data_IF_870320186567
#
_entry.id   IF_870320186567
#
_cell.length_a   1.000
_cell.length_b   1.000
_cell.length_c   1.000
_cell.angle_alpha   90.00
_cell.angle_beta   90.00
_cell.angle_gamma   90.00
#
_symmetry.space_group_name_H-M   'P 1'
#
loop_
_entity.id
_entity.type
_entity.pdbx_description
1 polymer ?
#
# COMPACT_ATOMS: atom_id res chain seq x y z
N UNK A 1 18.42 -1.12 -11.68
CA UNK A 1 18.00 -2.50 -11.45
C UNK A 1 17.05 -2.82 -12.07
N UNK A 2 17.04 -3.98 -12.13
CA UNK A 2 15.61 -4.27 -13.12
C UNK A 2 15.03 -4.86 -12.17
N UNK A 3 13.77 -4.34 -12.28
CA UNK A 3 12.63 -4.92 -10.86
C UNK A 3 12.65 -6.50 -11.03
N UNK A 4 12.45 -6.97 -11.91
CA UNK A 4 11.93 -8.53 -12.64
C UNK A 4 12.92 -9.38 -12.01
N UNK A 5 14.18 -8.97 -11.23
CA UNK A 5 15.36 -9.28 -11.45
C UNK A 5 16.45 -9.38 -10.28
N UNK A 6 14.73 -7.83 -9.19
CA UNK A 6 15.60 -8.06 -7.81
C UNK A 6 16.45 -8.54 -6.90
N UNK A 7 15.59 -9.91 -6.82
CA UNK A 7 16.43 -10.42 -5.89
C UNK A 7 17.10 -11.97 -6.77
N UNK A 8 17.22 -12.39 -7.41
CA UNK A 8 17.94 -13.42 -8.73
C UNK A 8 19.01 -12.98 -9.17
N UNK A 9 19.71 -11.59 -9.73
CA UNK A 9 20.67 -11.53 -10.00
C UNK A 9 21.12 -9.87 -10.09
N UNK A 10 20.37 -9.35 -8.92
CA UNK A 10 21.36 -8.50 -8.98
C UNK A 10 22.01 -8.63 -7.68
N UNK A 11 23.29 -7.79 -7.28
CA UNK A 11 24.61 -7.66 -6.74
C UNK A 11 23.81 -7.42 -5.06
N UNK A 12 24.51 -8.00 -4.02
CA UNK A 12 24.62 -7.68 -2.77
C UNK A 12 25.55 -6.73 -2.74
N UNK A 13 24.56 -5.73 -2.12
CA UNK A 13 25.70 -4.42 -1.42
C UNK A 13 25.80 -4.01 0.11
N UNK A 14 26.48 -3.89 0.59
CA UNK A 14 26.57 -3.27 2.17
C UNK A 14 25.92 -2.08 1.78
N UNK A 15 24.77 -2.31 3.14
CA UNK A 15 24.19 -0.75 3.53
C UNK A 15 23.92 -0.67 4.24
N UNK A 16 24.29 0.95 5.14
CA UNK A 16 23.47 0.90 6.04
C UNK A 16 22.71 1.96 6.52
N UNK A 17 21.61 2.13 7.49
CA UNK A 17 20.36 2.54 7.34
C UNK A 17 20.67 3.44 8.92
N UNK A 18 20.47 4.44 8.95
CA UNK A 18 20.27 5.31 10.22
C UNK A 18 19.08 6.77 10.05
N UNK A 19 17.87 6.32 10.13
CA UNK A 19 16.66 7.09 10.26
C UNK A 19 16.06 7.37 11.58
N UNK A 20 15.83 8.33 12.29
CA UNK A 20 14.70 8.96 12.85
C UNK A 20 13.29 9.26 12.93
N UNK A 21 12.54 8.62 13.03
CA UNK A 21 11.14 8.91 12.59
C UNK A 21 10.43 9.62 13.29
N UNK A 22 9.42 10.80 13.28
CA UNK A 22 8.71 11.30 14.36
C UNK A 22 6.89 11.25 13.96
N UNK A 23 6.24 10.43 14.14
CA UNK A 23 4.44 10.91 13.90
C UNK A 23 4.47 12.38 14.09
N UNK A 24 3.30 12.36 12.75
CA UNK A 24 3.06 13.97 12.69
C UNK A 24 1.84 13.88 12.58
N UNK A 25 0.80 12.98 12.56
CA UNK A 25 -0.73 12.75 12.72
C UNK A 25 -0.95 12.07 14.19
N UNK A 26 -2.28 11.76 14.77
CA UNK A 26 -2.74 11.05 14.94
C UNK A 26 -2.83 9.24 14.60
N UNK A 27 -2.55 8.40 15.56
CA UNK A 27 -2.84 6.74 14.76
C UNK A 27 -3.96 6.52 14.08
N UNK A 28 -4.32 5.49 13.34
CA UNK A 28 -5.57 5.36 12.50
C UNK A 28 -5.35 4.17 12.68
N UNK A 29 -6.66 3.08 12.82
CA UNK A 29 -6.50 1.67 13.04
C UNK A 29 -6.39 1.24 13.94
N UNK A 30 -6.00 0.20 14.33
CA UNK A 30 -6.34 -1.19 15.80
C UNK A 30 -6.52 -2.32 15.37
N UNK A 31 -6.86 -2.59 16.41
CA UNK A 31 -7.61 -3.78 16.24
C UNK A 31 -9.15 -3.98 15.74
N UNK A 32 -9.67 -4.66 14.93
CA UNK A 32 -11.11 -4.43 14.42
C UNK A 32 -11.87 -5.21 16.03
N UNK A 33 -13.41 -4.54 15.52
CA UNK A 33 -14.26 -4.70 16.64
C UNK A 33 -15.34 -5.13 15.43
N UNK A 34 -16.42 -6.00 16.00
CA UNK A 34 -17.88 -5.81 15.24
C UNK A 34 -18.73 -4.78 16.03
N UNK A 35 -19.41 -3.77 15.22
CA UNK A 35 -20.20 -2.79 15.12
C UNK A 35 -21.01 -3.32 16.16
N UNK A 36 -21.76 -4.33 16.02
CA UNK A 36 -22.97 -4.97 16.71
C UNK A 36 -22.56 -5.38 18.18
N UNK A 37 -21.36 -5.97 18.29
CA UNK A 37 -21.20 -6.57 19.77
C UNK A 37 -19.97 -5.95 20.79
N UNK A 38 -19.15 -4.97 20.02
CA UNK A 38 -17.89 -4.79 20.82
C UNK A 38 -17.05 -5.07 20.40
N UNK A 39 -16.48 -7.04 20.03
CA UNK A 39 -15.89 -7.80 20.53
C UNK A 39 -14.81 -7.74 18.75
N UNK A 40 -13.81 -8.52 19.52
CA UNK A 40 -13.26 -8.91 18.30
C UNK A 40 -13.55 -10.01 17.41
N UNK A 41 -13.43 -10.37 16.25
CA UNK A 41 -13.99 -11.22 15.18
C UNK A 41 -13.19 -12.17 15.10
N UNK A 42 -14.10 -13.23 15.56
CA UNK A 42 -13.12 -14.57 15.16
C UNK A 42 -12.61 -14.99 13.96
N UNK A 43 -11.68 -14.78 13.15
CA UNK A 43 -11.49 -15.20 12.46
C UNK A 43 -10.67 -16.85 12.12
N UNK A 44 -10.69 -17.55 11.16
CA UNK A 44 -9.28 -18.59 10.75
C UNK A 44 -8.08 -18.21 10.41
N UNK A 45 -7.51 -18.88 10.46
CA UNK A 45 -6.43 -18.31 9.99
C UNK A 45 -5.74 -18.18 8.63
N UNK A 46 -6.63 -19.47 7.60
CA UNK A 46 -6.42 -19.20 6.57
C UNK A 46 -7.57 -17.58 5.80
N UNK A 47 -8.25 -17.40 6.98
CA UNK A 47 -8.99 -16.55 6.33
C UNK A 47 -8.19 -14.70 6.80
N UNK A 48 -7.38 -14.97 7.34
CA UNK A 48 -7.06 -13.83 8.27
C UNK A 48 -5.65 -13.13 7.29
N UNK A 49 -6.08 -11.77 7.34
CA UNK A 49 -4.76 -11.22 6.54
C UNK A 49 -3.71 -10.25 7.36
N UNK A 50 -4.55 -9.79 8.47
CA UNK A 50 -3.66 -9.74 9.89
C UNK A 50 -4.52 -9.40 11.07
N UNK A 51 -4.32 -10.07 11.88
CA UNK A 51 -4.93 -9.72 13.49
C UNK A 51 -5.48 -8.22 13.92
N UNK A 52 -4.40 -7.26 13.75
CA UNK A 52 -4.69 -5.86 13.82
C UNK A 52 -3.53 -5.47 13.19
N UNK A 53 -3.76 -4.18 12.47
CA UNK A 53 -3.24 -2.80 11.75
C UNK A 53 -3.39 -1.66 12.18
N UNK A 54 -2.23 -0.10 12.00
CA UNK A 54 -2.55 1.10 12.50
C UNK A 54 -1.60 1.30 11.84
N UNK A 55 -2.07 2.34 11.39
CA UNK A 55 -1.19 3.70 10.74
C UNK A 55 -0.88 4.95 10.87
N UNK A 56 0.21 5.71 10.79
CA UNK A 56 0.39 6.69 11.39
C UNK A 56 1.64 7.66 10.20
N UNK A 57 1.21 8.72 9.60
CA UNK A 57 1.62 9.59 8.93
C UNK A 57 2.97 10.29 9.88
N UNK A 58 4.22 10.06 9.29
CA UNK A 58 5.88 10.34 9.94
C UNK A 58 6.30 11.31 8.96
N UNK A 59 7.23 12.34 9.48
CA UNK A 59 8.19 12.89 9.08
C UNK A 59 9.67 11.63 9.52
N UNK A 60 10.47 11.74 8.53
CA UNK A 60 11.70 11.03 8.86
C UNK A 60 13.24 11.75 7.98
N UNK A 61 14.03 11.89 9.04
CA UNK A 61 15.20 12.29 8.68
C UNK A 61 16.44 11.08 9.21
N UNK A 62 17.63 11.49 8.63
CA UNK A 62 18.86 10.60 8.46
C UNK A 62 19.47 10.35 7.28
N UNK A 63 20.56 9.38 7.39
CA UNK A 63 21.24 8.73 6.34
C UNK A 63 21.00 7.29 5.97
N UNK A 64 21.25 7.39 4.00
CA UNK A 64 20.98 5.70 3.68
C UNK A 64 22.40 5.66 3.01
N UNK A 65 23.64 4.72 3.46
CA UNK A 65 24.84 4.57 2.73
C UNK A 65 24.50 2.92 1.94
N UNK A 66 24.66 3.35 0.60
CA UNK A 66 24.90 2.26 0.26
C UNK A 66 26.21 1.67 -0.64
N UNK A 67 27.06 0.83 -0.37
CA UNK A 67 28.04 0.91 -0.69
C UNK A 67 29.01 2.37 -0.88
N UNK A 68 29.49 2.72 -1.46
CA UNK A 68 30.20 4.03 -1.63
C UNK A 68 29.48 5.00 -1.64
N UNK A 69 27.96 5.00 -1.75
CA UNK A 69 27.04 6.15 -2.01
C UNK A 69 26.55 6.36 -0.52
N UNK A 70 26.42 8.17 -0.11
CA UNK A 70 25.43 8.38 0.98
C UNK A 70 24.73 9.64 0.62
N UNK A 71 23.30 9.19 1.21
CA UNK A 71 22.05 9.58 0.92
C UNK A 71 21.80 10.69 2.38
N UNK A 72 21.71 12.03 2.25
CA UNK A 72 20.44 12.55 3.09
C UNK A 72 19.39 12.68 3.21
N UNK A 73 19.20 12.13 4.15
CA UNK A 73 17.39 11.79 4.07
C UNK A 73 16.37 13.20 4.82
N UNK A 74 15.54 13.50 4.42
CA UNK A 74 14.66 14.26 5.02
C UNK A 74 13.05 14.20 4.41
N UNK A 75 12.53 13.85 5.13
CA UNK A 75 11.46 13.34 3.94
C UNK A 75 10.05 12.94 4.90
N UNK A 76 8.89 12.99 4.27
CA UNK A 76 7.62 11.97 4.55
C UNK A 76 7.39 10.91 4.10
N UNK A 77 6.22 10.15 4.95
CA UNK A 77 5.89 8.84 4.64
C UNK A 77 4.63 8.74 5.81
N UNK A 78 4.83 7.14 5.58
CA UNK A 78 3.85 6.73 6.28
C UNK A 78 4.16 5.13 7.02
N UNK A 79 3.79 4.99 8.84
CA UNK A 79 4.57 4.14 9.16
C UNK A 79 3.18 2.98 9.42
N UNK A 80 3.32 2.17 8.95
CA UNK A 80 2.53 0.82 8.68
C UNK A 80 3.36 0.05 10.15
N UNK A 81 2.39 -0.47 10.74
CA UNK A 81 2.02 -1.96 12.04
C UNK A 81 1.49 -2.56 11.71
N UNK A 82 1.60 -4.00 10.97
CA UNK A 82 0.89 -5.29 11.27
C UNK A 82 1.06 -5.95 12.25
N UNK A 83 0.17 -7.22 12.35
CA UNK A 83 0.58 -8.03 13.36
C UNK A 83 -0.54 -9.18 13.56
N UNK A 84 0.48 -10.85 14.02
CA UNK A 84 -0.92 -11.93 13.29
C UNK A 84 -0.35 -12.83 12.34
N UNK A 85 -1.12 -13.54 11.98
CA UNK A 85 -1.15 -14.64 10.89
C UNK A 85 -1.31 -14.31 9.87
N UNK A 86 -0.92 -13.94 8.44
CA UNK A 86 -0.74 -13.30 7.54
C UNK A 86 -1.05 -14.77 6.14
N UNK A 87 -2.17 -14.75 5.37
CA UNK A 87 -2.58 -15.30 4.46
C UNK A 87 -2.88 -14.82 3.67
N UNK A 88 -2.16 -14.90 2.62
CA UNK A 88 -1.89 -14.00 1.13
C UNK A 88 -3.01 -13.64 0.45
N UNK A 89 -3.61 -15.19 0.38
CA UNK A 89 -4.69 -16.01 -0.57
C UNK A 89 -5.76 -15.22 0.17
N UNK A 90 -6.15 -14.53 1.43
CA UNK A 90 -7.63 -14.01 1.86
C UNK A 90 -7.92 -13.46 1.46
N UNK A 91 -7.20 -12.98 0.23
CA UNK A 91 -7.53 -10.89 -0.26
C UNK A 91 -7.24 -11.69 -2.07
N UNK A 92 -8.25 -11.52 -2.73
CA UNK A 92 -8.47 -11.37 -4.00
C UNK A 92 -7.36 -10.38 -4.82
N UNK A 93 -7.56 -9.01 -3.84
CA UNK A 93 -6.92 -8.37 -4.79
C UNK A 93 -6.70 -7.00 -3.44
N UNK A 94 -5.96 -6.09 -3.62
CA UNK A 94 -5.71 -4.84 -3.38
C UNK A 94 -5.22 -3.42 -3.78
N UNK A 95 -5.05 -2.29 -3.27
CA UNK A 95 -4.96 -1.56 -3.88
C UNK A 95 -4.39 -0.26 -2.57
N UNK A 96 -3.10 -0.17 -1.89
CA UNK A 96 -2.97 0.75 -1.20
C UNK A 96 -2.05 1.57 -1.53
N UNK A 97 -2.62 3.06 -1.15
CA UNK A 97 -2.11 3.99 -1.57
C UNK A 97 -1.63 5.62 -0.73
N UNK A 98 -0.74 5.18 0.26
CA UNK A 98 -0.11 6.06 1.14
C UNK A 98 0.54 7.14 0.28
N UNK A 99 0.29 8.37 0.45
CA UNK A 99 0.91 9.74 -0.02
C UNK A 99 0.90 10.64 1.00
N UNK A 100 2.27 11.14 0.88
CA UNK A 100 2.16 12.86 1.71
C UNK A 100 2.50 13.92 0.29
N UNK A 101 1.77 14.78 0.53
CA UNK A 101 2.13 16.23 -0.17
C UNK A 101 2.97 17.53 0.91
N UNK A 102 2.14 17.64 1.94
CA UNK A 102 2.96 18.23 3.39
C UNK A 102 3.24 17.55 4.65
N UNK A 103 3.55 18.45 5.32
CA UNK A 103 3.81 17.91 6.97
C UNK A 103 1.90 17.92 7.49
N UNK A 104 1.10 18.68 6.82
CA UNK A 104 -0.19 18.83 6.94
C UNK A 104 -1.54 17.93 6.08
N UNK A 105 -0.79 17.20 5.19
CA UNK A 105 -1.94 17.14 3.92
C UNK A 105 -0.78 15.91 3.28
N UNK A 106 -1.42 15.18 3.52
CA UNK A 106 -1.17 13.69 3.59
C UNK A 106 -2.64 12.27 3.22
N UNK A 107 -1.98 11.37 2.69
CA UNK A 107 -3.51 10.47 2.46
C UNK A 107 -3.31 9.13 2.40
N UNK A 108 -3.91 8.50 3.06
CA UNK A 108 -3.45 6.65 3.09
C UNK A 108 -5.38 6.18 2.46
N UNK A 109 -5.34 5.58 0.99
CA UNK A 109 -6.44 5.16 0.39
C UNK A 109 -6.27 3.26 0.14
N UNK A 110 -7.52 2.74 0.65
CA UNK A 110 -7.30 1.48 0.37
C UNK A 110 -8.35 1.15 -0.23
N UNK A 111 -8.64 0.18 -1.17
CA UNK A 111 -9.77 -0.43 -1.94
C UNK A 111 -9.30 -1.90 -1.92
N UNK A 112 -9.72 -2.53 -1.42
CA UNK A 112 -9.51 -4.05 -1.43
C UNK A 112 -10.94 -5.11 -1.71
N UNK A 113 -10.61 -5.98 -2.22
CA UNK A 113 -11.64 -7.20 -2.47
C UNK A 113 -11.17 -8.41 -1.97
N UNK A 114 -12.07 -9.08 -1.40
CA UNK A 114 -11.95 -10.76 -1.00
C UNK A 114 -12.19 -11.54 -1.89
N UNK A 115 -13.56 -11.22 -2.41
CA UNK A 115 -14.18 -11.97 -3.93
C UNK A 115 -14.31 -11.75 -5.50
N UNK A 116 -13.19 -10.87 -5.25
CA UNK A 116 -12.55 -10.27 -6.60
C UNK A 116 -13.35 -9.51 -7.54
N UNK A 117 -15.05 -9.60 -7.06
CA UNK A 117 -16.05 -8.53 -7.58
C UNK A 117 -16.19 -7.43 -6.94
N UNK A 118 -16.15 -7.68 -5.51
CA UNK A 118 -17.03 -6.50 -4.57
C UNK A 118 -15.78 -5.54 -3.70
N UNK A 119 -15.78 -4.51 -4.18
CA UNK A 119 -14.60 -4.13 -3.27
C UNK A 119 -14.95 -3.32 -2.01
N UNK A 120 -14.07 -3.06 -1.32
CA UNK A 120 -14.71 -1.78 -0.08
C UNK A 120 -13.73 -0.95 0.28
N UNK A 121 -13.99 0.16 0.02
CA UNK A 121 -13.44 0.95 -0.02
C UNK A 121 -12.82 1.69 1.28
N UNK A 122 -11.73 2.44 1.65
CA UNK A 122 -11.34 2.93 2.96
C UNK A 122 -9.99 3.52 3.34
N UNK A 123 -9.98 3.94 4.57
CA UNK A 123 -8.34 5.10 3.92
C UNK A 123 -9.21 6.03 4.53
N UNK A 124 -7.85 7.13 5.06
CA UNK A 124 -8.01 8.51 5.86
C UNK A 124 -7.57 9.49 4.91
N UNK A 125 -7.81 11.24 5.09
CA UNK A 125 -6.60 11.99 4.57
C UNK A 125 -6.46 12.77 5.70
N UNK A 126 -5.15 13.00 6.05
CA UNK A 126 -4.61 14.16 6.76
C UNK A 126 -4.71 15.51 6.55
N UNK A 127 -5.56 16.49 7.26
CA UNK A 127 -5.71 17.69 6.84
C UNK A 127 -5.69 18.66 7.96
N UNK A 128 -4.81 19.26 7.94
CA UNK A 128 -4.78 20.24 9.39
C UNK A 128 -5.11 19.31 10.58
N UNK A 129 -3.86 18.34 11.04
CA UNK A 129 -3.86 17.89 12.40
C UNK A 129 -4.66 16.57 12.32
N UNK A 130 -5.71 16.53 11.58
CA UNK A 130 -7.06 16.14 11.53
C UNK A 130 -7.32 14.90 10.81
N UNK A 131 -7.74 13.62 10.58
CA UNK A 131 -8.20 12.71 9.93
C UNK A 131 -10.08 13.06 9.57
N UNK A 132 -10.10 12.92 7.99
CA UNK A 132 -10.91 12.85 7.43
C UNK A 132 -10.79 11.65 6.46
N UNK A 133 -12.21 10.86 7.59
CA UNK A 133 -12.30 8.76 6.72
C UNK A 133 -12.35 9.08 5.50
N UNK A 134 -11.77 8.23 4.57
CA UNK A 134 -12.59 8.19 3.21
C UNK A 134 -13.84 7.00 3.07
N UNK A 135 -14.62 7.87 2.38
CA UNK A 135 -15.92 6.87 2.14
C UNK A 135 -16.28 6.09 0.95
N UNK A 136 -15.91 7.03 -0.42
CA UNK A 136 -15.50 6.13 -1.90
C UNK A 136 -14.38 6.23 -2.29
N UNK A 137 -13.54 5.14 -3.40
CA UNK A 137 -12.76 4.92 -3.58
C UNK A 137 -12.73 4.54 -4.80
N UNK A 138 -12.60 5.33 -6.08
CA UNK A 138 -12.70 4.73 -7.66
C UNK A 138 -11.24 4.78 -7.98
N UNK A 139 -10.35 3.82 -8.59
CA UNK A 139 -8.73 3.78 -9.26
C UNK A 139 -9.66 3.44 -10.49
N UNK A 140 -8.72 3.94 -11.63
CA UNK A 140 -8.31 3.38 -12.67
C UNK A 140 -6.68 3.13 -13.42
N UNK A 141 -6.08 2.51 -13.25
CA UNK A 141 -4.77 2.02 -13.54
C UNK A 141 -4.34 1.75 -14.90
N UNK A 142 -3.64 2.37 -15.01
CA UNK A 142 -3.00 1.95 -16.44
C UNK A 142 -1.98 1.19 -16.18
N UNK A 143 -2.05 -0.11 -17.18
CA UNK A 143 -0.61 -0.88 -16.99
C UNK A 143 0.71 -1.57 -17.87
N UNK A 144 1.17 -1.86 -18.07
CA UNK A 144 2.18 -2.27 -18.99
C UNK A 144 2.11 -3.68 -19.70
N UNK A 145 2.73 -3.84 -20.67
CA UNK A 145 2.57 -5.70 -20.95
C UNK A 145 2.54 -6.49 -20.49
N UNK A 146 3.78 -6.44 -18.93
CA UNK A 146 3.25 -7.39 -18.27
C UNK A 146 2.58 -7.56 -16.93
N UNK A 147 1.61 -6.55 -16.83
CA UNK A 147 0.56 -6.12 -15.89
C UNK A 147 1.29 -5.44 -14.82
N UNK A 148 2.19 -4.33 -14.95
CA UNK A 148 2.53 -3.81 -13.95
C UNK A 148 1.80 -2.24 -13.75
N UNK A 149 1.53 -1.84 -12.71
CA UNK A 149 1.03 -0.75 -12.89
C UNK A 149 2.22 0.74 -13.36
N UNK A 150 1.69 1.27 -14.37
CA UNK A 150 2.25 2.70 -14.83
C UNK A 150 1.93 3.49 -13.90
N UNK A 151 1.02 4.23 -14.50
CA UNK A 151 0.08 5.17 -13.98
C UNK A 151 -1.50 5.18 -13.04
N UNK A 152 -1.88 5.93 -12.77
CA UNK A 152 -2.87 6.07 -12.03
C UNK A 152 -3.84 7.31 -11.78
N UNK A 153 -5.01 6.93 -12.09
CA UNK A 153 -6.36 7.95 -11.29
C UNK A 153 -7.07 7.81 -10.25
N UNK A 154 -7.00 8.22 -9.24
CA UNK A 154 -8.03 8.31 -7.89
C UNK A 154 -8.87 9.25 -8.39
N UNK A 155 -10.31 8.83 -7.60
CA UNK A 155 -11.20 9.26 -7.45
C UNK A 155 -12.08 9.44 -5.80
N UNK A 156 -11.81 9.99 -4.48
CA UNK A 156 -11.94 9.85 -3.23
C UNK A 156 -13.26 10.58 -2.86
N UNK A 157 -13.91 10.09 -2.47
CA UNK A 157 -14.92 11.23 -1.34
C UNK A 157 -14.69 11.20 0.29
N UNK A 158 -14.66 11.94 0.88
CA UNK A 158 -14.54 11.57 2.55
C UNK A 158 -16.27 12.78 2.71
N UNK A 159 -16.65 13.05 4.07
CA UNK A 159 -17.55 13.30 4.44
C UNK A 159 -17.56 14.74 3.93
N UNK A 160 -16.10 15.52 3.76
CA UNK A 160 -16.41 17.15 3.81
C UNK A 160 -16.22 17.33 1.98
N UNK A 161 -15.54 16.52 1.56
CA UNK A 161 -15.23 16.80 0.39
C UNK A 161 -14.49 15.90 -0.47
N UNK A 162 -14.44 15.95 -2.22
CA UNK A 162 -13.87 15.01 -3.10
C UNK A 162 -12.33 15.28 -3.61
N UNK A 163 -11.80 14.38 -3.60
CA UNK A 163 -10.37 14.80 -4.51
C UNK A 163 -10.13 13.69 -5.49
N UNK A 164 -9.40 14.20 -6.46
CA UNK A 164 -9.04 13.85 -7.94
C UNK A 164 -7.16 13.75 -7.68
N UNK A 165 -7.04 12.50 -7.53
CA UNK A 165 -5.24 12.23 -7.27
C UNK A 165 -4.99 11.68 -8.67
N UNK A 166 -3.92 11.99 -8.89
CA UNK A 166 -3.20 11.51 -10.59
C UNK A 166 -1.93 10.49 -9.67
N UNK A 167 -1.39 9.47 -10.32
CA UNK A 167 0.25 8.82 -9.67
C UNK A 167 0.75 8.63 -10.81
N UNK A 168 2.16 8.63 -11.02
CA UNK A 168 3.10 7.96 -12.06
C UNK A 168 3.92 7.14 -11.05
N UNK A 169 3.95 6.03 -11.77
CA UNK A 169 4.86 5.25 -11.22
C UNK A 169 6.08 5.11 -11.75
N UNK A 170 7.36 5.82 -11.04
CA UNK A 170 8.75 5.92 -11.08
C UNK A 170 9.72 4.53 -11.17
N UNK A 171 9.73 3.96 -10.14
CA UNK A 171 10.23 2.42 -10.30
C UNK A 171 8.73 1.62 -8.94
N UNK A 172 9.67 0.41 -9.42
CA UNK A 172 8.28 -0.82 -9.32
C UNK A 172 9.04 -2.31 -8.46
N UNK A 173 9.18 -2.15 -7.40
CA UNK A 173 10.02 -4.15 -6.89
C UNK A 173 8.39 -5.14 -7.14
N UNK A 174 8.73 -5.84 -7.56
CA UNK A 174 7.55 -7.17 -7.68
C UNK A 174 7.74 -8.06 -6.60
N UNK A 175 7.34 -8.04 -5.21
CA UNK A 175 6.94 -9.26 -4.60
C UNK A 175 6.43 -9.94 -5.10
N UNK A 176 6.86 -11.42 -4.84
CA UNK A 176 6.07 -12.66 -5.21
C UNK A 176 5.93 -14.04 -4.13
N UNK A 177 4.65 -14.55 -4.23
CA UNK A 177 4.31 -15.44 -3.26
C UNK A 177 3.70 -16.75 -4.01
N UNK A 178 4.15 -17.76 -3.72
CA UNK A 178 3.53 -18.57 -4.31
C UNK A 178 3.22 -20.05 -3.41
N UNK A 179 2.43 -20.77 -3.60
CA UNK A 179 1.41 -21.58 -2.33
C UNK A 179 0.94 -23.10 -3.12
N UNK A 180 1.52 -24.05 -2.88
CA UNK A 180 0.23 -25.34 -3.11
C UNK A 180 -0.40 -25.63 -2.04
N UNK A 181 -1.78 -26.03 -2.74
CA UNK A 181 -3.12 -26.19 -1.98
C UNK A 181 -3.25 -27.52 -1.39
N UNK A 182 -3.87 -28.22 -0.51
CA UNK A 182 -3.17 -29.70 -0.99
C UNK A 182 -3.84 -30.51 -1.18
N UNK A 183 -4.86 -30.16 -2.36
CA UNK A 183 -5.30 -30.80 -3.18
C UNK A 183 -4.38 -30.38 -5.08
N UNK A 184 -3.67 -30.37 -4.55
CA UNK A 184 -2.19 -29.67 -5.15
C UNK A 184 -2.46 -28.68 -6.56
N UNK A 185 -3.41 -27.61 -6.50
CA UNK A 185 -3.59 -26.32 -7.07
C UNK A 185 -2.08 -25.72 -6.64
N UNK A 186 -1.70 -24.68 -8.14
CA UNK A 186 -0.66 -23.92 -7.65
C UNK A 186 -1.64 -21.94 -7.42
N UNK A 187 -1.52 -22.06 -6.23
CA UNK A 187 -1.68 -20.32 -6.25
C UNK A 187 -0.86 -19.28 -6.78
N UNK A 188 -0.80 -18.52 -7.03
CA UNK A 188 0.66 -17.30 -7.15
C UNK A 188 -0.52 -15.92 -6.83
N UNK A 189 0.31 -15.16 -5.61
CA UNK A 189 0.31 -13.67 -5.31
C UNK A 189 0.98 -13.16 -5.65
N UNK A 190 0.82 -11.95 -6.20
CA UNK A 190 2.33 -10.25 -6.58
C UNK A 190 1.43 -9.52 -5.86
N UNK A 191 2.28 -9.01 -5.15
CA UNK A 191 2.61 -7.54 -4.61
C UNK A 191 3.37 -6.73 -5.37
N UNK A 192 3.29 -5.50 -5.94
CA UNK A 192 3.94 -4.53 -6.73
C UNK A 192 3.86 -3.54 -5.63
N UNK A 193 5.48 -2.86 -5.30
CA UNK A 193 5.54 -1.85 -4.28
C UNK A 193 6.40 -0.84 -5.11
N UNK A 194 5.24 0.05 -5.36
CA UNK A 194 5.41 1.05 -6.67
C UNK A 194 6.20 2.62 -5.98
N UNK A 195 7.28 3.11 -6.16
CA UNK A 195 7.35 4.19 -5.81
C UNK A 195 6.56 4.97 -6.95
N UNK A 196 5.20 6.11 -6.32
CA UNK A 196 4.84 6.35 -7.22
C UNK A 196 4.57 8.56 -6.85
N UNK A 197 4.77 9.07 -7.43
CA UNK A 197 5.12 10.72 -7.59
C UNK A 197 3.00 11.21 -7.81
N UNK A 198 2.82 11.54 -6.77
CA UNK A 198 1.56 12.14 -6.94
C UNK A 198 1.50 13.24 -7.12
N UNK A 199 0.06 13.96 -7.70
CA UNK A 199 -0.69 15.27 -7.66
C UNK A 199 -1.67 15.25 -7.07
N UNK A 200 -2.62 16.10 -6.29
CA UNK A 200 -3.66 16.40 -6.02
C UNK A 200 -3.55 17.77 -5.77
N UNK A 201 -4.66 18.68 -6.13
CA UNK A 201 -5.16 19.79 -5.78
C UNK A 201 -4.08 21.21 -5.69
N UNK A 202 -3.42 20.82 -6.93
CA UNK A 202 -2.29 21.86 -7.66
C UNK A 202 -0.70 21.12 -6.62
N UNK A 203 -0.76 20.07 -6.06
CA UNK A 203 0.40 19.86 -4.83
C UNK A 203 0.94 18.63 -5.86
N UNK A 204 2.53 18.55 -5.74
CA UNK A 204 3.40 17.25 -6.11
C UNK A 204 3.62 16.52 -4.51
N UNK A 205 3.12 15.35 -4.70
CA UNK A 205 3.16 14.31 -3.33
C UNK A 205 4.41 13.07 -3.50
N UNK A 206 5.02 12.10 -2.67
CA UNK A 206 5.35 10.90 -3.15
C UNK A 206 4.95 10.02 -2.18
N UNK A 207 4.71 9.44 -2.73
CA UNK A 207 4.27 7.96 -1.88
C UNK A 207 4.66 6.30 -2.58
N UNK A 208 3.70 5.46 -1.93
CA UNK A 208 3.44 4.49 -2.73
C UNK A 208 2.13 4.13 -3.43
N UNK A 209 2.55 2.97 -4.50
CA UNK A 209 1.33 2.48 -5.21
C UNK A 209 1.41 0.77 -4.85
N UNK A 210 0.86 0.74 -3.53
CA UNK A 210 0.79 -1.15 -3.49
C UNK A 210 -0.14 -1.88 -3.73
N UNK A 211 0.13 -2.58 -4.83
CA UNK A 211 -1.16 -3.21 -5.36
C UNK A 211 -0.70 -4.83 -4.98
N UNK A 212 -1.39 -5.71 -4.10
CA UNK A 212 -1.71 -7.04 -4.17
C UNK A 212 -2.43 -7.58 -5.21
N UNK A 213 -2.23 -8.74 -6.57
CA UNK A 213 -3.38 -9.60 -6.97
C UNK A 213 -2.94 -10.67 -6.58
N UNK A 214 -4.47 -11.66 -6.80
CA UNK A 214 -4.13 -13.25 -6.97
C UNK A 214 -3.87 -13.25 -8.71
N UNK A 215 -2.60 -13.80 -9.21
CA UNK A 215 -2.98 -14.24 -10.23
C UNK A 215 -3.56 -14.95 -11.20
N UNK A 216 -4.27 -15.25 -11.84
CA UNK A 216 -5.10 -16.16 -12.74
C UNK A 216 -4.68 -15.94 -14.16
N UNK A 217 -4.11 -17.48 -14.88
CA UNK A 217 -3.51 -17.44 -16.48
C UNK A 217 -2.49 -16.17 -16.58
N UNK A 218 -2.14 -15.97 -16.18
CA UNK A 218 -1.11 -14.71 -16.23
C UNK A 218 -1.52 -13.33 -15.86
N UNK A 219 -2.61 -13.27 -15.43
CA UNK A 219 -3.12 -11.89 -15.29
C UNK A 219 -3.35 -11.32 -13.60
N UNK A 220 -3.04 -10.69 -13.44
CA UNK A 220 -3.86 -9.94 -11.96
C UNK A 220 -5.25 -10.10 -12.06
N UNK A 221 -6.15 -10.71 -10.91
CA UNK A 221 -7.34 -10.69 -11.03
C UNK A 221 -8.04 -8.92 -11.00
N UNK A 222 -7.37 -8.09 -10.17
CA UNK A 222 -7.77 -6.84 -9.83
C UNK A 222 -7.55 -5.72 -11.19
N UNK A 223 -7.02 -6.36 -12.80
CA UNK A 223 -6.69 -5.23 -13.56
C UNK A 223 -7.39 -5.85 -14.67
N UNK A 224 -8.87 -6.51 -14.74
CA UNK A 224 -9.67 -6.87 -15.67
C UNK A 224 -11.08 -6.92 -14.91
#
# INVERSE_FOLDING_TARGET
AEPKKAFTENPMVDTTVELTFKGISPMFGGRPVEKSTGKEPTQKMEESFSKAHYEQHISGKGTVEVGDERFELNGLGLRDKSWGARYWQAIAWYRWLPMAFSDDFAMMISLISKDGITAASGGMVLHDDTYHLIRSVEIDSVWDDDWYQKSLKARISTDDRDYEIKGEVESLIPLRNQRTTPDGKQLFTRITEGLTRYECDGMTGWGMSEYLDQIVDGIPIGAV
#
